data_IF_050534607430
#
_entry.id   IF_050534607430
#
_cell.length_a   1.000
_cell.length_b   1.000
_cell.length_c   1.000
_cell.angle_alpha   90.00
_cell.angle_beta   90.00
_cell.angle_gamma   90.00
#
_symmetry.space_group_name_H-M   'P 1'
#
loop_
_entity.id
_entity.type
_entity.pdbx_description
1 polymer ?
#
# COMPACT_ATOMS: atom_id res chain seq x y z
N UNK A 1 56.89 -14.60 9.00
CA UNK A 1 56.22 -14.00 7.72
C UNK A 1 54.76 -14.07 7.76
N UNK A 2 54.10 -12.34 7.63
CA UNK A 2 53.42 -12.35 7.58
C UNK A 2 52.90 -12.65 6.00
N UNK A 3 51.62 -13.64 6.13
CA UNK A 3 50.69 -14.32 4.74
C UNK A 3 50.20 -13.35 4.58
N UNK A 4 50.53 -12.74 3.13
CA UNK A 4 49.16 -10.83 2.84
C UNK A 4 48.19 -12.19 2.11
N UNK A 5 46.99 -11.21 2.27
CA UNK A 5 45.80 -11.73 1.23
C UNK A 5 46.53 -11.61 -0.19
N UNK A 6 45.74 -12.83 -0.62
CA UNK A 6 46.18 -12.22 -2.46
C UNK A 6 45.14 -11.19 -3.48
N UNK A 7 45.88 -10.63 -4.31
CA UNK A 7 44.45 -10.16 -5.25
C UNK A 7 43.69 -10.39 -5.93
N UNK A 8 43.78 -12.21 -5.87
CA UNK A 8 42.88 -12.94 -6.79
C UNK A 8 41.57 -13.28 -5.61
N UNK A 9 42.15 -13.41 -4.38
CA UNK A 9 41.12 -13.60 -3.34
C UNK A 9 40.15 -12.66 -2.94
N UNK A 10 40.36 -11.52 -2.78
CA UNK A 10 39.71 -10.17 -3.10
C UNK A 10 38.70 -10.00 -4.55
N UNK A 11 39.63 -10.32 -5.24
CA UNK A 11 38.61 -10.58 -7.06
C UNK A 11 37.45 -10.76 -6.93
N UNK A 12 37.63 -12.21 -6.23
CA UNK A 12 36.43 -13.52 -6.63
C UNK A 12 35.67 -13.32 -5.25
N UNK A 13 35.91 -12.48 -3.91
CA UNK A 13 34.53 -12.12 -3.01
C UNK A 13 34.09 -11.42 -3.61
N UNK A 14 34.73 -10.19 -4.42
CA UNK A 14 34.06 -9.28 -4.73
C UNK A 14 32.74 -9.22 -5.94
N UNK A 15 33.18 -10.53 -6.68
CA UNK A 15 32.59 -11.17 -7.48
C UNK A 15 31.12 -11.76 -7.08
N UNK A 16 31.74 -12.43 -6.08
CA UNK A 16 30.45 -13.33 -5.58
C UNK A 16 29.42 -12.27 -4.47
N UNK A 17 29.70 -11.22 -3.96
CA UNK A 17 29.23 -10.07 -2.98
C UNK A 17 28.10 -9.35 -4.22
N UNK A 18 28.96 -9.50 -5.61
CA UNK A 18 28.39 -8.44 -6.43
C UNK A 18 26.85 -9.53 -6.99
N UNK A 19 27.17 -10.81 -7.18
CA UNK A 19 25.98 -11.44 -7.88
C UNK A 19 24.86 -11.44 -6.64
N UNK A 20 25.06 -11.74 -5.58
CA UNK A 20 24.43 -11.36 -4.12
C UNK A 20 23.41 -10.53 -4.57
N UNK A 21 24.45 -8.94 -4.16
CA UNK A 21 23.55 -7.74 -4.36
C UNK A 21 22.93 -7.90 -5.02
N UNK A 22 23.06 -8.28 -6.52
CA UNK A 22 21.81 -7.94 -7.46
C UNK A 22 20.50 -8.36 -7.52
N UNK A 23 20.67 -9.51 -6.59
CA UNK A 23 19.67 -10.56 -6.95
C UNK A 23 18.78 -9.77 -5.31
N UNK A 24 19.43 -10.08 -4.09
CA UNK A 24 18.97 -9.69 -2.82
C UNK A 24 18.44 -8.36 -2.72
N UNK A 25 18.76 -7.08 -3.61
CA UNK A 25 18.39 -5.58 -3.37
C UNK A 25 17.15 -5.72 -3.99
N UNK A 26 16.46 -6.09 -5.31
CA UNK A 26 15.06 -5.91 -5.59
C UNK A 26 14.14 -6.82 -4.57
N UNK A 27 13.93 -7.93 -4.03
CA UNK A 27 14.01 -8.74 -3.16
C UNK A 27 13.06 -8.33 -2.19
N UNK A 28 15.05 -7.43 -1.26
CA UNK A 28 14.12 -6.46 -0.07
C UNK A 28 13.38 -5.71 -0.76
N UNK A 29 13.70 -4.31 -1.61
CA UNK A 29 12.44 -3.55 -1.57
C UNK A 29 11.02 -4.14 -1.46
N UNK A 30 11.01 -4.94 -2.72
CA UNK A 30 9.85 -5.85 -2.52
C UNK A 30 8.91 -5.93 -1.27
N UNK A 31 9.59 -6.90 -0.19
CA UNK A 31 9.47 -6.90 1.17
C UNK A 31 8.91 -5.83 1.94
N UNK A 32 9.83 -4.86 1.99
CA UNK A 32 9.65 -3.71 2.70
C UNK A 32 8.07 -3.26 2.08
N UNK A 33 8.23 -2.81 0.92
CA UNK A 33 7.00 -2.72 0.52
C UNK A 33 5.62 -3.43 0.91
N UNK A 34 5.68 -4.86 1.01
CA UNK A 34 4.45 -5.39 1.44
C UNK A 34 4.73 -5.24 3.02
N UNK A 35 5.24 -4.94 3.58
CA UNK A 35 5.39 -4.72 5.15
C UNK A 35 4.47 -3.58 5.44
N UNK A 36 5.01 -2.54 4.49
CA UNK A 36 4.58 -1.18 4.76
C UNK A 36 2.86 -1.42 3.99
N UNK A 37 2.82 -2.06 3.27
CA UNK A 37 1.07 -2.23 2.94
C UNK A 37 0.27 -2.88 3.74
N UNK A 38 0.56 -3.85 4.84
CA UNK A 38 0.21 -4.91 5.92
C UNK A 38 -0.25 -3.60 6.51
N UNK A 39 0.88 -2.98 6.91
CA UNK A 39 1.04 -1.73 7.96
C UNK A 39 -0.48 -0.71 7.97
N UNK A 40 -0.53 -0.42 6.80
CA UNK A 40 -1.93 0.12 5.98
C UNK A 40 -3.14 -0.24 6.08
N UNK A 41 -2.83 -1.26 5.87
CA UNK A 41 -4.47 -2.48 5.53
C UNK A 41 -4.88 -2.73 7.28
N UNK A 42 -4.31 -2.83 8.30
CA UNK A 42 -4.25 -2.72 9.79
C UNK A 42 -5.48 -1.32 9.54
N UNK A 43 -4.89 -0.21 9.50
CA UNK A 43 -5.28 1.29 9.74
C UNK A 43 -6.19 1.34 8.92
N UNK A 44 -6.51 0.66 7.65
CA UNK A 44 -7.54 1.27 6.63
C UNK A 44 -8.84 0.25 7.26
N UNK A 45 -8.60 -1.09 8.06
CA UNK A 45 -9.75 -1.60 8.72
C UNK A 45 -10.38 -1.20 9.91
N UNK A 46 -9.48 -0.37 10.63
CA UNK A 46 -10.27 -0.27 11.92
C UNK A 46 -10.47 1.47 11.61
N UNK A 47 -10.17 2.30 10.63
CA UNK A 47 -11.02 3.10 9.81
C UNK A 47 -12.43 2.71 8.95
N UNK A 48 -12.50 1.74 8.30
CA UNK A 48 -13.93 1.11 7.94
C UNK A 48 -14.72 0.82 9.48
N UNK A 49 -14.22 -0.07 10.60
CA UNK A 49 -14.96 -0.42 11.44
C UNK A 49 -15.80 0.98 12.16
N UNK A 50 -14.55 2.03 12.04
CA UNK A 50 -15.04 3.43 13.14
C UNK A 50 -16.07 4.22 11.77
N UNK A 51 -15.99 3.89 10.89
CA UNK A 51 -17.33 4.59 10.18
C UNK A 51 -18.44 4.08 9.84
N UNK A 52 -18.28 2.45 10.22
CA UNK A 52 -19.18 1.71 10.32
C UNK A 52 -20.25 1.70 11.56
N UNK A 53 -19.54 2.04 12.85
CA UNK A 53 -20.34 3.16 13.75
C UNK A 53 -20.75 3.87 14.07
N UNK A 54 -20.23 4.93 13.03
CA UNK A 54 -20.57 6.31 12.86
C UNK A 54 -21.99 5.95 12.52
N UNK A 55 -21.89 5.19 11.31
CA UNK A 55 -23.15 4.94 10.29
C UNK A 55 -24.13 4.58 10.53
N UNK A 56 -24.37 3.58 12.27
CA UNK A 56 -25.30 2.83 12.52
C UNK A 56 -25.92 3.62 13.63
N UNK A 57 -25.28 5.15 13.77
CA UNK A 57 -25.78 5.99 14.96
C UNK A 57 -26.34 7.17 14.27
N UNK A 58 -25.77 7.67 13.30
CA UNK A 58 -26.25 9.04 12.01
C UNK A 58 -26.52 8.48 10.88
N UNK A 59 -26.75 6.90 10.03
CA UNK A 59 -27.22 6.70 9.00
C UNK A 59 -26.42 7.59 7.58
N UNK A 60 -25.15 7.97 8.20
CA UNK A 60 -24.66 8.73 7.41
C UNK A 60 -22.88 8.37 7.76
N UNK A 61 -22.10 8.43 6.26
CA UNK A 61 -20.34 8.14 6.97
C UNK A 61 -19.91 9.51 6.97
N UNK A 62 -18.94 10.16 7.37
CA UNK A 62 -18.38 11.01 7.71
C UNK A 62 -17.29 11.30 6.71
N UNK A 63 -17.00 12.39 6.42
CA UNK A 63 -15.38 12.82 6.38
C UNK A 63 -14.42 13.42 7.34
N UNK A 64 -14.92 13.47 8.60
CA UNK A 64 -14.18 14.15 9.17
C UNK A 64 -13.86 13.40 10.53
N UNK A 65 -12.49 13.43 11.16
CA UNK A 65 -11.62 12.40 12.16
C UNK A 65 -12.45 12.54 13.36
N UNK A 66 -12.99 13.82 13.65
CA UNK A 66 -13.47 14.02 15.16
C UNK A 66 -14.89 13.40 15.27
N UNK A 67 -15.91 13.06 14.40
CA UNK A 67 -16.98 12.26 14.50
C UNK A 67 -16.34 11.10 14.43
N UNK A 68 -14.87 10.34 14.44
CA UNK A 68 -14.83 8.95 14.60
C UNK A 68 -14.56 8.87 15.74
N UNK A 69 -14.84 7.78 16.56
CA UNK A 69 -14.35 7.16 17.84
C UNK A 69 -13.03 6.28 17.32
N UNK A 70 -12.17 6.98 16.77
CA UNK A 70 -10.40 6.54 16.30
C UNK A 70 -9.81 8.37 16.28
N UNK A 71 -8.91 8.19 17.15
CA UNK A 71 -7.52 8.82 16.75
C UNK A 71 -6.76 8.82 15.41
N UNK A 72 -6.53 9.92 14.38
CA UNK A 72 -6.12 9.80 13.35
C UNK A 72 -4.83 9.10 13.41
N UNK A 73 -4.73 8.91 12.72
CA UNK A 73 -3.29 7.78 12.50
C UNK A 73 -2.08 8.30 12.18
N UNK A 74 -1.08 8.59 12.89
CA UNK A 74 0.22 9.07 12.34
C UNK A 74 0.76 7.95 11.74
N UNK A 75 1.56 7.82 10.94
CA UNK A 75 2.30 7.25 9.73
C UNK A 75 3.54 8.18 9.03
N UNK A 76 4.84 7.10 8.83
CA UNK A 76 5.56 7.65 8.29
C UNK A 76 5.86 6.96 7.07
N UNK A 77 5.07 6.48 6.49
CA UNK A 77 4.80 5.86 5.45
C UNK A 77 3.48 6.54 4.41
N UNK A 78 2.49 6.59 5.52
CA UNK A 78 1.39 6.94 4.57
C UNK A 78 0.48 7.87 5.05
N UNK A 79 -0.36 8.61 4.46
CA UNK A 79 -1.13 9.32 4.61
C UNK A 79 -2.54 9.01 4.83
N UNK A 80 -3.61 8.88 6.18
CA UNK A 80 -4.83 8.51 5.72
C UNK A 80 -6.17 9.32 5.70
N UNK A 81 -6.62 9.24 4.90
CA UNK A 81 -8.00 10.22 4.37
C UNK A 81 -9.05 9.66 4.61
N UNK A 82 -9.90 10.50 4.96
CA UNK A 82 -11.47 9.49 4.49
C UNK A 82 -11.76 10.64 3.77
N UNK A 83 -12.89 10.43 2.55
CA UNK A 83 -13.67 10.63 1.88
C UNK A 83 -14.85 10.87 1.76
N UNK A 84 -15.55 11.66 1.32
CA UNK A 84 -17.03 11.66 0.67
C UNK A 84 -17.86 10.45 0.60
N UNK A 85 -17.36 9.49 -0.36
CA UNK A 85 -17.45 8.58 -0.97
C UNK A 85 -17.23 7.54 0.34
N UNK A 86 -17.87 6.39 -0.10
CA UNK A 86 -17.93 5.09 0.96
C UNK A 86 -16.37 4.33 0.65
N UNK A 87 -15.20 5.31 1.39
CA UNK A 87 -14.25 4.45 1.16
C UNK A 87 -13.05 5.28 1.93
N UNK A 88 -12.25 4.85 2.79
CA UNK A 88 -10.79 5.16 3.18
C UNK A 88 -9.80 4.81 2.58
N UNK A 89 -9.30 6.10 2.67
CA UNK A 89 -7.77 5.83 1.55
C UNK A 89 -6.37 5.73 2.55
N UNK A 90 -5.29 5.14 2.25
CA UNK A 90 -4.02 5.04 2.56
C UNK A 90 -3.23 6.04 1.66
N UNK A 91 -2.68 6.99 1.13
CA UNK A 91 -1.61 7.99 0.01
C UNK A 91 -0.46 7.79 0.38
N UNK A 92 0.68 7.24 -0.49
CA UNK A 92 2.04 7.24 -0.02
C UNK A 92 2.31 8.08 -0.58
N UNK A 93 2.74 8.74 0.37
CA UNK A 93 3.46 10.60 0.21
C UNK A 93 3.02 11.64 -0.58
N UNK A 94 2.75 12.97 0.42
CA UNK A 94 1.37 13.61 -0.52
C UNK A 94 2.57 14.14 -1.49
N UNK A 95 3.77 14.36 -2.12
CA UNK A 95 4.49 15.19 -3.38
C UNK A 95 4.45 14.68 -4.49
N UNK A 96 4.33 13.60 -3.93
CA UNK A 96 4.65 12.06 -5.54
C UNK A 96 4.07 10.72 -5.35
N UNK A 97 2.31 10.77 -4.81
CA UNK A 97 1.56 9.48 -5.03
C UNK A 97 1.75 8.78 -6.12
N UNK A 98 2.79 7.76 -5.75
CA UNK A 98 2.86 6.72 -7.26
C UNK A 98 1.60 5.39 -6.88
N UNK A 99 0.82 5.57 -5.81
CA UNK A 99 -0.10 4.45 -5.77
C UNK A 99 -0.68 4.91 -4.21
N UNK A 100 -1.68 4.91 -4.10
CA UNK A 100 -2.68 4.75 -2.91
C UNK A 100 -3.61 3.01 -3.01
N UNK A 101 -4.09 2.76 -1.05
CA UNK A 101 -4.83 2.25 -1.00
C UNK A 101 -5.99 2.34 -0.67
N UNK A 102 -6.67 1.86 -0.79
CA UNK A 102 -8.47 2.34 -0.70
C UNK A 102 -9.50 1.04 -0.23
N UNK A 103 -9.75 1.19 1.08
CA UNK A 103 -10.77 0.43 1.54
C UNK A 103 -12.35 0.60 1.17
N UNK A 104 -12.41 0.03 0.14
CA UNK A 104 -14.10 0.29 0.03
C UNK A 104 -14.85 -0.21 0.70
N UNK A 105 -16.28 0.14 1.26
CA UNK A 105 -17.26 -0.27 1.90
C UNK A 105 -18.37 -0.93 1.12
N UNK A 106 -19.10 -2.03 1.78
CA UNK A 106 -19.88 -2.32 0.62
C UNK A 106 -21.27 -1.54 1.11
N UNK A 107 -21.29 -1.09 -0.01
CA UNK A 107 -22.51 0.27 -0.71
C UNK A 107 -23.86 -0.39 -1.65
N UNK A 108 -24.88 -0.75 -0.06
CA UNK A 108 -26.67 -0.53 -0.17
C UNK A 108 -26.59 -0.63 -1.51
N UNK A 109 -26.19 0.57 -2.51
CA UNK A 109 -26.57 1.28 -3.82
C UNK A 109 -25.99 0.59 -4.83
N UNK A 110 -24.50 0.14 -4.50
CA UNK A 110 -24.12 -0.87 -5.24
C UNK A 110 -23.70 -2.58 -5.55
N UNK A 111 -24.39 -2.99 -4.50
CA UNK A 111 -24.33 -4.20 -4.22
C UNK A 111 -22.59 -5.06 -4.28
N UNK A 112 -21.64 -4.36 -4.03
CA UNK A 112 -20.49 -4.43 -3.86
C UNK A 112 -20.20 -5.33 -2.83
N UNK A 113 -19.14 -6.37 -2.44
CA UNK A 113 -18.83 -6.60 -1.50
C UNK A 113 -17.26 -5.98 -1.30
N UNK A 114 -17.25 -5.63 0.43
CA UNK A 114 -15.75 -5.31 0.62
C UNK A 114 -14.88 -5.45 0.10
N UNK A 115 -13.79 -4.23 -0.29
CA UNK A 115 -12.98 -4.84 -0.78
C UNK A 115 -11.71 -3.94 -0.84
N UNK A 116 -10.41 -4.05 -0.57
CA UNK A 116 -9.12 -3.62 -0.60
C UNK A 116 -8.72 -3.38 -2.43
N UNK A 117 -8.71 -2.09 -2.65
CA UNK A 117 -8.40 -2.08 -3.79
C UNK A 117 -6.90 -0.80 -3.79
N UNK A 118 -5.71 -1.56 -4.40
CA UNK A 118 -4.44 -0.80 -4.90
C UNK A 118 -5.03 0.42 -5.93
N UNK A 119 -4.72 1.17 -6.08
CA UNK A 119 -4.47 2.59 -6.84
C UNK A 119 -3.64 3.07 -7.59
N UNK A 120 -3.18 2.79 -8.65
CA UNK A 120 -1.97 3.45 -9.48
C UNK A 120 -2.34 4.54 -10.70
N UNK A 121 -1.61 5.87 -10.80
CA UNK A 121 -1.89 5.99 -11.74
C UNK A 121 -1.20 5.53 -13.07
N UNK A 122 -1.89 6.11 -14.45
CA UNK A 122 -1.51 4.87 -15.88
C UNK A 122 -0.22 5.23 -16.10
N UNK A 123 0.03 6.63 -15.67
CA UNK A 123 1.51 6.79 -16.18
C UNK A 123 3.25 6.74 -15.24
N UNK A 124 2.54 5.76 -14.04
CA UNK A 124 3.53 5.36 -13.23
C UNK A 124 3.89 3.86 -13.59
N UNK A 125 4.86 3.50 -13.82
CA UNK A 125 5.04 2.08 -14.05
C UNK A 125 5.93 1.50 -12.65
N UNK A 126 6.31 2.02 -11.64
CA UNK A 126 6.66 1.97 -10.52
C UNK A 126 4.87 1.62 -9.63
N UNK A 127 3.92 2.18 -9.56
CA UNK A 127 2.97 2.31 -8.65
C UNK A 127 2.25 0.86 -9.27
N UNK A 128 2.11 0.76 -10.70
CA UNK A 128 1.31 -0.58 -11.41
C UNK A 128 2.49 -1.85 -10.68
N UNK A 129 3.50 -1.99 -10.55
CA UNK A 129 4.61 -2.78 -10.52
C UNK A 129 3.92 -3.02 -8.70
N UNK A 130 3.57 -2.26 -8.14
CA UNK A 130 3.33 -2.54 -6.82
C UNK A 130 2.13 -3.25 -6.65
N UNK A 131 1.12 -2.72 -6.83
CA UNK A 131 -0.33 -3.07 -7.26
C UNK A 131 -0.29 -4.52 -7.52
N UNK A 132 0.35 -4.85 -8.59
CA UNK A 132 0.47 -6.09 -9.16
C UNK A 132 1.18 -7.04 -8.28
N UNK A 133 2.50 -6.91 -7.41
CA UNK A 133 3.17 -7.79 -6.48
C UNK A 133 2.43 -7.86 -5.00
N UNK A 134 1.10 -7.22 -5.20
CA UNK A 134 0.33 -6.77 -3.49
C UNK A 134 -0.71 -8.33 -3.93
N UNK A 135 -0.90 -9.21 -5.39
CA UNK A 135 -1.30 -9.89 -5.70
C UNK A 135 -2.92 -9.80 -5.75
N UNK A 136 -3.21 -8.92 -7.02
CA UNK A 136 -4.06 -8.17 -6.93
C UNK A 136 -4.63 -9.03 -8.49
N UNK A 137 -6.09 -9.59 -8.59
CA UNK A 137 -6.74 -10.15 -9.41
C UNK A 137 -7.72 -9.62 -10.57
N UNK A 138 -8.03 -8.47 -10.35
CA UNK A 138 -9.40 -7.51 -10.86
C UNK A 138 -8.79 -6.37 -11.43
N UNK A 139 -8.85 -6.10 -12.48
CA UNK A 139 -8.49 -4.70 -12.73
C UNK A 139 -9.89 -3.93 -13.86
N UNK A 140 -10.06 -2.50 -12.84
CA UNK A 140 -10.92 -1.78 -13.11
C UNK A 140 -10.38 -0.47 -13.22
N UNK A 141 -10.16 -0.10 -15.13
CA UNK A 141 -9.95 1.81 -15.37
C UNK A 141 -10.58 2.25 -15.41
N UNK A 142 -10.65 3.96 -14.39
CA UNK A 142 -11.48 4.79 -14.39
C UNK A 142 -10.92 5.65 -14.43
N UNK A 143 -11.22 6.60 -14.77
CA UNK A 143 -10.49 7.96 -15.13
C UNK A 143 -9.27 7.84 -15.19
N UNK A 144 -7.98 7.65 -15.86
CA UNK A 144 -6.69 7.87 -15.86
C UNK A 144 -5.75 6.67 -14.60
N UNK A 145 -6.99 6.24 -14.00
CA UNK A 145 -6.12 5.55 -12.77
C UNK A 145 -6.46 3.77 -13.31
N UNK A 146 -5.25 3.10 -12.67
CA UNK A 146 -5.76 1.74 -12.66
C UNK A 146 -5.78 1.30 -11.02
N UNK A 147 -7.40 0.68 -11.02
CA UNK A 147 -7.56 -0.41 -9.78
C UNK A 147 -7.29 -1.81 -10.33
N UNK A 148 -6.69 -1.98 -8.73
CA UNK A 148 -6.42 -3.32 -8.51
C UNK A 148 -7.20 -4.13 -7.32
N UNK A 149 -7.86 -5.05 -7.36
CA UNK A 149 -8.57 -5.83 -6.38
C UNK A 149 -7.61 -6.58 -5.61
N UNK A 150 -7.28 -6.08 -3.80
CA UNK A 150 -6.72 -7.39 -3.39
C UNK A 150 -7.28 -7.81 -2.60
N UNK A 151 -6.22 -9.45 -2.37
CA UNK A 151 -7.25 -10.14 -0.93
C UNK A 151 -7.14 -9.55 0.00
N UNK A 152 -8.70 -9.34 0.56
CA UNK A 152 -8.69 -8.95 2.17
C UNK A 152 -7.56 -9.48 3.15
#
# INVERSE_FOLDING_TARGET
MKKGFTLIELLVVVLIIGILAAIALPQYTNTVEKSRTAEAKIVLKAMKEAQERYFLTTGAYTTDWDDLDLEKPVSKNWNYVIAADLSVYAVRNKTAPTYLLAYRFNNPVARGRDSIICRSDTDTDYGRKICKMLGAAEYVSEGGYENWVLPL
#
